data_IF_500529200256
#
_entry.id   IF_500529200256
#
_cell.length_a   1.000
_cell.length_b   1.000
_cell.length_c   1.000
_cell.angle_alpha   90.00
_cell.angle_beta   90.00
_cell.angle_gamma   90.00
#
_symmetry.space_group_name_H-M   'P 1'
#
loop_
_entity.id
_entity.type
_entity.pdbx_description
1 polymer ?
#
# COMPACT_ATOMS: atom_id res chain seq x y z
N UNK A 1 -24.69 -24.13 10.50
CA UNK A 1 -23.93 -23.44 9.26
C UNK A 1 -24.14 -21.71 9.41
N UNK A 2 -22.97 -21.27 9.97
CA UNK A 2 -23.17 -19.77 10.54
C UNK A 2 -22.41 -19.21 8.96
N UNK A 3 -23.64 -18.39 8.27
CA UNK A 3 -23.55 -17.38 7.46
C UNK A 3 -23.21 -16.03 7.88
N UNK A 4 -22.14 -15.21 7.39
CA UNK A 4 -22.49 -14.02 7.56
C UNK A 4 -21.52 -12.78 8.62
N UNK A 5 -19.97 -13.12 8.35
CA UNK A 5 -19.05 -12.34 9.25
C UNK A 5 -18.46 -12.18 7.76
N UNK A 6 -18.68 -11.92 6.43
CA UNK A 6 -17.85 -11.28 5.78
C UNK A 6 -17.01 -9.61 6.05
N UNK A 7 -16.57 -9.47 6.59
CA UNK A 7 -15.71 -8.05 6.43
C UNK A 7 -16.03 -7.39 5.43
N UNK A 8 -16.65 -6.60 5.35
CA UNK A 8 -17.13 -5.45 4.31
C UNK A 8 -15.81 -5.13 3.38
N UNK A 9 -14.74 -5.11 3.83
CA UNK A 9 -13.17 -5.14 3.78
C UNK A 9 -12.67 -5.58 3.07
N UNK A 10 -13.28 -7.10 3.11
CA UNK A 10 -12.32 -8.87 2.90
C UNK A 10 -12.60 -8.87 1.65
N UNK A 11 -11.48 -9.06 0.71
CA UNK A 11 -11.85 -9.61 -0.73
C UNK A 11 -10.94 -10.60 -0.74
N UNK A 12 -12.12 -12.07 -1.02
CA UNK A 12 -11.86 -13.59 -2.00
C UNK A 12 -10.20 -13.12 -2.63
N UNK A 13 -9.59 -13.73 -2.72
CA UNK A 13 -9.23 -13.55 -3.45
C UNK A 13 -8.22 -15.11 -3.65
N UNK A 14 -7.66 -15.97 -4.83
CA UNK A 14 -7.22 -16.96 -5.01
C UNK A 14 -5.56 -16.88 -5.33
N UNK A 15 -4.97 -16.27 -5.63
CA UNK A 15 -3.61 -15.61 -6.12
C UNK A 15 -2.55 -16.05 -5.08
N UNK A 16 -1.12 -16.15 -5.59
CA UNK A 16 -0.31 -16.92 -5.22
C UNK A 16 0.33 -16.15 -3.87
N UNK A 17 -0.62 -14.68 -3.59
CA UNK A 17 -0.01 -13.80 -2.51
C UNK A 17 -1.10 -14.34 -1.45
N UNK A 18 -2.58 -14.43 -2.08
CA UNK A 18 -3.21 -14.71 -1.17
C UNK A 18 -3.44 -15.87 -0.28
N UNK A 19 -2.48 -17.04 -0.88
CA UNK A 19 -2.24 -18.06 -0.33
C UNK A 19 -1.15 -18.69 0.51
N UNK A 20 -0.26 -17.52 0.37
CA UNK A 20 0.93 -17.34 1.19
C UNK A 20 0.23 -17.22 3.02
N UNK A 21 1.24 -17.68 3.96
CA UNK A 21 1.06 -17.68 5.42
C UNK A 21 1.06 -15.86 5.86
N UNK A 22 0.22 -15.63 6.82
CA UNK A 22 -0.53 -14.20 6.84
C UNK A 22 1.33 -14.03 7.84
N UNK A 23 1.41 -15.03 8.32
CA UNK A 23 2.98 -14.30 9.16
C UNK A 23 3.96 -13.75 7.77
N UNK A 24 4.16 -14.66 7.06
CA UNK A 24 4.99 -14.49 6.02
C UNK A 24 4.58 -12.73 5.73
N UNK A 25 3.49 -12.55 5.45
CA UNK A 25 2.78 -11.23 4.62
C UNK A 25 3.37 -9.98 5.69
N UNK A 26 2.76 -10.46 7.08
CA UNK A 26 3.21 -9.36 7.87
C UNK A 26 4.23 -9.12 8.54
N UNK A 27 5.42 -10.11 8.61
CA UNK A 27 7.00 -9.54 8.40
C UNK A 27 7.53 -9.19 7.13
N UNK A 28 7.75 -9.36 5.91
CA UNK A 28 7.48 -8.76 4.33
C UNK A 28 6.66 -7.27 5.00
N UNK A 29 5.59 -7.21 5.29
CA UNK A 29 5.42 -5.64 5.30
C UNK A 29 6.00 -4.96 6.22
N UNK A 30 6.49 -5.31 7.21
CA UNK A 30 6.86 -4.69 8.49
C UNK A 30 8.46 -4.38 8.05
N UNK A 31 9.48 -5.20 7.46
CA UNK A 31 10.51 -4.87 7.07
C UNK A 31 10.45 -3.79 5.34
N UNK A 32 9.54 -4.22 4.90
CA UNK A 32 9.36 -2.75 3.90
C UNK A 32 9.18 -1.61 4.34
N UNK A 33 8.50 -1.34 5.52
CA UNK A 33 7.81 -0.02 5.85
C UNK A 33 9.50 0.61 6.22
N UNK A 34 10.26 -0.64 7.12
CA UNK A 34 11.23 -0.28 7.67
C UNK A 34 12.34 0.56 6.30
N UNK A 35 12.65 -0.69 5.79
CA UNK A 35 13.35 -0.13 4.58
C UNK A 35 13.24 1.00 4.22
N UNK A 36 12.07 1.41 3.48
CA UNK A 36 11.65 2.37 2.93
C UNK A 36 12.01 3.87 3.71
N UNK A 37 11.70 3.60 5.04
CA UNK A 37 11.78 4.53 6.21
C UNK A 37 13.13 5.36 6.82
N UNK A 38 14.10 4.20 6.12
CA UNK A 38 15.21 3.91 6.76
C UNK A 38 16.66 4.52 5.72
N UNK A 39 15.75 4.73 4.42
CA UNK A 39 16.27 4.89 2.94
C UNK A 39 16.52 6.46 3.47
N UNK A 40 17.91 6.87 2.70
CA UNK A 40 17.92 8.45 2.53
C UNK A 40 17.31 8.85 1.76
N UNK A 41 17.32 10.18 1.98
CA UNK A 41 16.33 10.81 0.69
C UNK A 41 16.97 11.36 -0.62
N UNK A 42 18.73 10.95 -0.45
CA UNK A 42 19.21 11.97 -1.48
C UNK A 42 19.11 10.43 -2.76
N UNK A 43 19.28 9.11 -1.62
CA UNK A 43 19.33 8.21 -2.81
C UNK A 43 17.80 8.09 -3.89
N UNK A 44 17.60 8.11 -5.09
CA UNK A 44 16.54 8.08 -5.71
C UNK A 44 16.07 6.91 -6.46
N UNK A 45 16.97 5.94 -6.27
CA UNK A 45 17.09 4.75 -7.16
C UNK A 45 16.20 3.98 -6.28
N UNK A 46 16.87 3.96 -5.04
CA UNK A 46 16.18 2.72 -4.20
C UNK A 46 14.26 2.32 -4.24
N UNK A 47 14.26 4.08 -3.78
CA UNK A 47 12.54 4.77 -4.18
C UNK A 47 12.17 4.08 -5.77
N UNK A 48 12.88 4.02 -6.53
CA UNK A 48 12.28 2.73 -8.17
C UNK A 48 11.86 1.94 -7.66
N UNK A 49 12.68 1.04 -6.82
CA UNK A 49 12.82 -0.27 -6.76
C UNK A 49 11.84 -0.78 -5.78
N UNK A 50 11.69 0.09 -4.98
CA UNK A 50 10.33 -0.18 -3.85
C UNK A 50 8.81 0.06 -4.66
N UNK A 51 8.82 0.96 -5.37
CA UNK A 51 7.90 1.37 -6.09
C UNK A 51 7.35 -0.09 -7.56
N UNK A 52 8.42 -0.40 -7.72
CA UNK A 52 8.74 -1.28 -8.58
C UNK A 52 8.15 -2.93 -7.76
N UNK A 53 8.87 -3.12 -6.96
CA UNK A 53 8.32 -3.94 -5.93
C UNK A 53 6.86 -4.16 -5.19
N UNK A 54 6.00 -2.78 -5.21
CA UNK A 54 4.68 -3.35 -4.71
C UNK A 54 4.06 -2.50 -6.03
N UNK A 55 4.43 -2.42 -7.32
CA UNK A 55 3.64 -3.07 -8.46
C UNK A 55 3.68 -4.44 -9.05
N UNK A 56 4.87 -5.48 -8.49
CA UNK A 56 4.99 -6.53 -9.05
C UNK A 56 3.92 -7.36 -8.19
N UNK A 57 3.86 -7.11 -6.66
CA UNK A 57 3.02 -7.90 -5.56
C UNK A 57 1.58 -6.92 -5.67
N UNK A 58 1.32 -6.31 -6.58
CA UNK A 58 0.35 -5.78 -6.88
C UNK A 58 -0.56 -6.52 -8.21
N UNK A 59 0.45 -6.77 -8.63
CA UNK A 59 0.20 -7.52 -10.43
C UNK A 59 -0.36 -9.03 -9.90
N UNK A 60 0.78 -9.75 -9.29
CA UNK A 60 0.76 -11.21 -8.89
C UNK A 60 -1.13 -10.78 -8.00
N UNK A 61 -0.81 -9.92 -6.99
CA UNK A 61 -2.18 -10.01 -6.44
C UNK A 61 -3.62 -10.44 -7.08
N UNK A 62 -3.31 -10.05 -8.67
CA UNK A 62 -4.22 -9.62 -9.56
C UNK A 62 -5.98 -8.82 -8.40
N UNK A 63 -5.08 -7.61 -7.98
CA UNK A 63 -6.27 -6.72 -7.28
C UNK A 63 -6.59 -5.76 -8.48
N UNK A 64 -8.55 -5.63 -8.74
CA UNK A 64 -8.26 -4.46 -10.01
C UNK A 64 -8.29 -3.16 -9.37
N UNK A 65 -7.87 -2.05 -9.91
CA UNK A 65 -7.86 -0.73 -9.99
C UNK A 65 -8.98 -0.21 -9.36
N UNK A 66 -10.43 -0.38 -9.87
CA UNK A 66 -11.48 -0.04 -9.60
C UNK A 66 -11.86 -0.09 -7.96
N UNK A 67 -11.45 -1.33 -7.29
CA UNK A 67 -11.37 -1.79 -5.88
C UNK A 67 -10.13 -0.61 -5.06
N UNK A 68 -9.23 -0.37 -5.58
CA UNK A 68 -7.83 -0.15 -4.91
C UNK A 68 -8.17 1.47 -4.79
N UNK A 69 -8.91 2.28 -5.85
CA UNK A 69 -9.05 3.72 -6.42
C UNK A 69 -10.12 4.35 -5.25
N UNK A 70 -11.16 3.74 -5.09
CA UNK A 70 -12.03 4.64 -3.64
C UNK A 70 -11.26 4.46 -2.46
N UNK A 71 -10.59 3.58 -2.23
CA UNK A 71 -9.73 3.02 -0.93
C UNK A 71 -8.39 4.35 -0.54
N UNK A 72 -8.02 4.26 -1.80
CA UNK A 72 -6.52 5.49 -1.46
C UNK A 72 -7.55 6.56 -1.29
N UNK A 73 -8.94 7.19 -1.54
CA UNK A 73 -9.08 8.37 -1.45
C UNK A 73 -9.25 8.98 -0.08
N UNK A 74 -8.97 7.57 0.88
CA UNK A 74 -8.99 8.54 2.02
C UNK A 74 -8.19 9.12 2.58
N UNK A 75 -6.86 9.05 1.88
CA UNK A 75 -4.96 9.11 1.90
C UNK A 75 -5.50 11.12 1.10
N UNK A 76 -6.61 11.45 0.47
CA UNK A 76 -6.80 12.45 -0.39
C UNK A 76 -6.46 13.84 0.97
N UNK A 77 -6.81 14.24 2.10
CA UNK A 77 -7.13 15.33 2.48
C UNK A 77 -5.77 15.48 2.85
N UNK A 78 -4.72 14.40 3.67
CA UNK A 78 -3.32 14.38 3.71
C UNK A 78 -2.65 15.11 2.26
N UNK A 79 -2.86 14.73 1.27
CA UNK A 79 -2.31 14.90 -0.38
C UNK A 79 -2.42 16.21 0.15
N UNK A 80 -4.01 16.54 0.06
CA UNK A 80 -4.10 18.45 -0.23
C UNK A 80 -3.01 18.98 0.69
N UNK A 81 -3.50 18.35 2.26
CA UNK A 81 -2.40 19.50 3.06
C UNK A 81 -1.12 19.72 2.90
N UNK A 82 -0.15 18.61 2.30
CA UNK A 82 1.03 18.18 2.07
C UNK A 82 1.24 19.25 0.28
N UNK A 83 0.56 19.24 -0.36
CA UNK A 83 0.79 20.93 -1.46
C UNK A 83 0.28 21.89 -0.56
N UNK A 84 -0.59 21.74 0.15
CA UNK A 84 -0.94 23.43 0.75
C UNK A 84 0.72 23.96 2.01
N UNK A 85 1.19 22.93 2.20
CA UNK A 85 2.10 23.48 3.05
C UNK A 85 3.16 24.07 2.76
N UNK A 86 3.74 24.09 1.65
CA UNK A 86 4.71 25.03 1.13
C UNK A 86 3.66 26.17 1.28
N UNK A 87 2.55 26.58 1.07
CA UNK A 87 1.87 28.36 0.30
C UNK A 87 1.53 28.46 1.88
N UNK A 88 0.98 27.63 3.00
CA UNK A 88 0.64 27.96 4.31
C UNK A 88 2.02 28.54 5.47
N UNK A 89 3.47 28.27 5.24
CA UNK A 89 4.40 28.80 5.45
C UNK A 89 5.07 29.83 4.94
N UNK A 90 4.35 30.46 3.74
CA UNK A 90 4.73 31.98 2.81
C UNK A 90 4.30 33.09 3.47
N UNK A 91 3.94 33.24 4.78
CA UNK A 91 3.59 34.20 5.26
C UNK A 91 4.80 34.85 5.95
#
# INVERSE_FOLDING_TARGET
MGAGHSHPLYRDGDSPLHRAPAEVKIVCLVLFVLAVVATPRELFWPFGLFALIVLVVWQVARIPLRWILPRMLIEAPFIVLAVLLPFAEGG
#
